data_IF_327589138471
#
_entry.id   IF_327589138471
#
_cell.length_a   1.000
_cell.length_b   1.000
_cell.length_c   1.000
_cell.angle_alpha   90.00
_cell.angle_beta   90.00
_cell.angle_gamma   90.00
#
_symmetry.space_group_name_H-M   'P 1'
#
loop_
_entity.id
_entity.type
_entity.pdbx_description
1 polymer ?
#
# COMPACT_ATOMS: atom_id res chain seq x y z
N UNK A 1 10.43 15.03 21.41
CA UNK A 1 10.75 16.63 20.64
C UNK A 1 11.95 15.93 19.99
N UNK A 2 11.90 14.70 19.22
CA UNK A 2 12.55 13.97 18.30
C UNK A 2 12.34 14.06 16.53
N UNK A 3 11.32 13.44 16.76
CA UNK A 3 10.59 13.24 15.49
C UNK A 3 10.52 14.09 14.13
N UNK A 4 9.90 15.66 14.91
CA UNK A 4 9.24 16.79 14.00
C UNK A 4 11.05 17.42 13.05
N UNK A 5 12.54 16.49 13.58
CA UNK A 5 13.59 17.11 12.75
C UNK A 5 13.50 16.03 12.07
N UNK A 6 13.61 14.51 12.38
CA UNK A 6 13.70 13.93 11.45
C UNK A 6 12.86 13.92 10.12
N UNK A 7 11.47 14.20 9.96
CA UNK A 7 10.23 14.92 8.91
C UNK A 7 10.96 15.42 8.16
N UNK A 8 12.00 16.39 8.39
CA UNK A 8 12.00 18.05 7.60
C UNK A 8 13.78 17.63 6.90
N UNK A 9 14.68 16.68 7.37
CA UNK A 9 15.86 16.15 6.90
C UNK A 9 15.72 14.91 6.04
N UNK A 10 14.60 14.29 5.33
CA UNK A 10 14.26 13.29 4.36
C UNK A 10 14.34 14.07 3.12
N UNK A 11 15.65 12.90 2.36
CA UNK A 11 16.42 13.64 1.24
C UNK A 11 15.32 13.74 0.10
N UNK A 12 14.23 12.95 -0.40
CA UNK A 12 13.16 13.31 -1.01
C UNK A 12 12.23 14.52 -0.93
N UNK A 13 11.48 14.96 0.59
CA UNK A 13 11.29 15.46 1.16
C UNK A 13 11.84 17.31 0.89
N UNK A 14 12.94 17.68 1.07
CA UNK A 14 13.65 18.66 0.81
C UNK A 14 13.63 18.78 -0.65
N UNK A 15 13.95 17.53 -1.37
CA UNK A 15 13.59 17.74 -2.74
C UNK A 15 12.04 18.12 -3.39
N UNK A 16 11.26 17.59 -3.03
CA UNK A 16 10.20 17.56 -3.04
C UNK A 16 9.40 19.80 -3.22
N UNK A 17 10.06 20.44 -1.80
CA UNK A 17 9.98 21.19 -1.46
C UNK A 17 10.51 22.41 -2.48
N UNK A 18 12.38 22.10 -2.85
CA UNK A 18 13.25 22.80 -4.26
C UNK A 18 11.93 22.46 -5.04
N UNK A 19 11.49 21.94 -5.72
CA UNK A 19 10.80 21.68 -7.27
C UNK A 19 9.40 22.88 -6.57
N UNK A 20 8.94 22.25 -5.95
CA UNK A 20 7.59 23.22 -5.57
C UNK A 20 7.79 24.84 -5.28
N UNK A 21 9.13 25.04 -4.96
CA UNK A 21 9.55 26.56 -4.74
C UNK A 21 9.81 27.10 -6.30
N UNK A 22 10.56 26.22 -7.20
CA UNK A 22 10.94 26.72 -8.63
C UNK A 22 9.81 26.52 -9.18
N UNK A 23 8.62 25.83 -9.10
CA UNK A 23 7.70 26.21 -9.60
C UNK A 23 6.82 27.54 -10.18
N UNK A 24 6.92 27.86 -8.23
CA UNK A 24 6.28 29.08 -8.20
C UNK A 24 6.92 29.99 -8.40
N UNK A 25 8.20 29.65 -8.51
CA UNK A 25 9.43 31.12 -9.05
C UNK A 25 8.72 31.46 -10.44
N UNK A 26 8.85 30.51 -11.50
CA UNK A 26 8.51 30.16 -12.56
C UNK A 26 6.93 30.78 -13.12
N UNK A 27 6.16 30.27 -11.82
CA UNK A 27 4.79 31.13 -12.20
C UNK A 27 4.99 32.43 -12.12
N UNK A 28 5.67 33.17 -10.81
CA UNK A 28 5.63 34.56 -10.60
C UNK A 28 6.48 34.92 -11.97
N UNK A 29 7.36 34.43 -12.79
CA UNK A 29 7.92 34.95 -13.64
C UNK A 29 7.06 35.23 -14.76
N UNK A 30 5.76 33.85 -15.17
CA UNK A 30 5.03 34.12 -16.38
C UNK A 30 4.13 35.41 -16.00
N UNK A 31 3.37 35.53 -15.06
CA UNK A 31 3.19 36.67 -15.04
C UNK A 31 3.57 38.18 -14.86
N UNK A 32 4.68 38.08 -14.60
CA UNK A 32 5.71 39.84 -14.80
C UNK A 32 6.16 39.69 -16.49
N UNK A 33 6.77 38.74 -16.88
CA UNK A 33 6.81 38.67 -18.56
C UNK A 33 5.67 37.89 -19.27
N UNK A 34 4.88 38.80 -19.49
CA UNK A 34 4.08 38.05 -20.75
C UNK A 34 4.22 37.55 -22.12
N UNK A 35 5.56 38.27 -22.46
CA UNK A 35 6.00 37.54 -23.97
C UNK A 35 6.66 36.10 -23.85
N UNK A 36 6.80 35.60 -22.51
CA UNK A 36 7.72 34.46 -21.68
C UNK A 36 6.55 33.43 -20.88
N UNK A 37 5.20 33.96 -21.15
CA UNK A 37 4.12 33.67 -19.63
C UNK A 37 4.01 32.13 -20.08
N UNK A 38 3.87 31.59 -21.62
CA UNK A 38 3.64 30.21 -21.99
C UNK A 38 4.73 29.15 -21.81
N UNK A 39 6.42 29.44 -21.86
CA UNK A 39 7.16 28.77 -21.80
C UNK A 39 7.73 28.46 -20.28
N UNK A 40 7.16 29.97 -19.24
CA UNK A 40 7.67 30.11 -18.09
C UNK A 40 6.21 28.92 -17.15
N UNK A 41 4.90 29.22 -17.63
CA UNK A 41 3.96 28.20 -16.93
C UNK A 41 4.69 26.60 -17.76
N UNK A 42 5.34 26.29 -18.66
CA UNK A 42 5.54 25.20 -18.95
C UNK A 42 6.42 24.73 -17.79
N UNK A 43 7.48 25.26 -18.02
CA UNK A 43 8.35 24.94 -16.68
C UNK A 43 7.85 25.17 -15.61
N UNK A 44 6.81 25.88 -15.09
CA UNK A 44 6.32 25.23 -13.65
C UNK A 44 5.69 24.59 -13.80
N UNK A 45 4.74 24.23 -14.23
CA UNK A 45 3.94 23.05 -14.14
C UNK A 45 5.01 21.74 -14.19
N UNK A 46 6.32 21.67 -15.30
CA UNK A 46 7.25 20.94 -15.15
C UNK A 46 7.74 20.32 -13.66
N UNK A 47 8.03 21.37 -12.94
CA UNK A 47 8.49 21.46 -11.70
C UNK A 47 7.63 21.28 -10.33
N UNK A 48 6.46 21.36 -10.58
CA UNK A 48 5.17 20.72 -9.81
C UNK A 48 5.15 19.68 -10.16
N UNK A 49 5.12 18.49 -10.67
CA UNK A 49 5.22 17.64 -11.09
C UNK A 49 6.10 16.95 -10.55
N UNK A 50 7.40 17.52 -10.52
CA UNK A 50 8.48 16.51 -10.01
C UNK A 50 8.45 16.49 -8.82
N UNK A 51 7.71 17.90 -8.02
CA UNK A 51 7.44 18.01 -6.72
C UNK A 51 6.45 17.13 -5.96
N UNK A 52 5.41 16.87 -6.70
CA UNK A 52 4.25 15.78 -6.46
C UNK A 52 5.79 14.15 -6.73
N UNK A 53 6.22 13.35 -7.46
CA UNK A 53 7.17 12.82 -8.02
C UNK A 53 7.84 12.37 -6.84
N UNK A 54 8.53 13.46 -6.03
CA UNK A 54 9.41 13.19 -4.74
C UNK A 54 8.71 13.17 -3.44
N UNK A 55 7.48 14.30 -3.09
CA UNK A 55 6.51 14.08 -1.76
C UNK A 55 5.34 14.32 -2.85
N UNK A 56 4.71 13.17 -2.91
CA UNK A 56 3.42 13.24 -3.11
C UNK A 56 2.25 13.01 -1.85
N UNK A 57 3.06 13.16 -0.43
CA UNK A 57 2.53 12.94 0.36
C UNK A 57 2.50 14.59 1.22
N UNK A 58 3.22 15.66 1.07
CA UNK A 58 2.70 16.98 1.14
C UNK A 58 1.79 17.35 0.08
N UNK A 59 -0.01 17.97 0.51
CA UNK A 59 -0.61 18.07 -0.03
C UNK A 59 -0.35 19.64 -0.56
N UNK A 60 0.73 20.45 -0.43
CA UNK A 60 1.01 21.80 -0.77
C UNK A 60 1.79 21.57 -2.09
N UNK A 61 2.36 20.09 -2.55
CA UNK A 61 2.77 19.79 -3.73
C UNK A 61 1.72 19.56 -4.90
N UNK A 62 0.42 19.46 -4.56
CA UNK A 62 -0.95 18.92 -5.14
C UNK A 62 -1.46 20.18 -5.61
N UNK A 63 -1.56 21.23 -4.53
CA UNK A 63 -2.27 22.30 -4.35
C UNK A 63 -1.43 23.35 -5.42
N UNK A 64 -0.07 23.38 -5.55
CA UNK A 64 0.84 24.32 -6.79
C UNK A 64 0.47 23.25 -7.96
N UNK A 65 0.23 22.06 -8.62
CA UNK A 65 -0.04 21.58 -9.66
C UNK A 65 -1.65 22.54 -9.93
N UNK A 66 -2.60 22.24 -9.25
CA UNK A 66 -4.04 22.05 -9.15
C UNK A 66 -4.24 23.81 -9.63
N UNK A 67 -3.11 24.77 -8.94
CA UNK A 67 -3.23 26.01 -8.78
C UNK A 67 -2.53 26.56 -10.52
N UNK A 68 -1.84 26.16 -10.44
CA UNK A 68 -0.94 26.19 -11.91
C UNK A 68 -1.80 25.69 -13.24
N UNK A 69 -2.89 24.74 -13.23
CA UNK A 69 -3.85 24.37 -14.38
C UNK A 69 -5.06 24.93 -14.29
N UNK A 70 -5.23 25.71 -13.01
CA UNK A 70 -6.10 26.65 -13.17
C UNK A 70 -5.81 27.60 -13.75
N UNK A 71 -4.81 27.94 -13.55
CA UNK A 71 -3.89 29.54 -13.87
C UNK A 71 -3.58 29.70 -15.61
N UNK A 72 -3.35 28.43 -16.30
CA UNK A 72 -3.16 27.70 -17.51
C UNK A 72 -5.20 27.77 -18.53
N UNK A 73 -5.83 28.22 -17.48
CA UNK A 73 -7.20 27.42 -18.21
C UNK A 73 -7.39 26.06 -18.38
N UNK A 74 -6.64 24.89 -17.84
CA UNK A 74 -6.38 23.26 -18.21
C UNK A 74 -7.19 22.85 -17.37
N UNK A 75 -8.89 23.27 -17.40
CA UNK A 75 -9.63 22.15 -16.71
C UNK A 75 -9.37 20.63 -16.90
N UNK A 76 -9.48 20.45 -18.15
CA UNK A 76 -8.55 18.73 -18.11
C UNK A 76 -7.83 18.43 -17.26
N UNK A 77 -6.40 19.00 -17.34
CA UNK A 77 -5.54 18.65 -16.26
C UNK A 77 -5.60 19.09 -15.13
N UNK A 78 -6.57 19.78 -14.51
CA UNK A 78 -7.23 19.72 -13.20
C UNK A 78 -7.99 18.57 -12.67
N UNK A 79 -8.48 18.00 -13.51
CA UNK A 79 -9.79 16.68 -13.41
C UNK A 79 -8.44 15.64 -13.46
N UNK A 80 -7.55 15.56 -14.52
CA UNK A 80 -6.80 14.45 -13.68
C UNK A 80 -5.26 14.75 -12.94
N UNK A 81 -5.64 15.86 -12.55
CA UNK A 81 -4.50 15.69 -10.80
C UNK A 81 -5.89 15.64 -9.27
N UNK A 82 -7.14 15.43 -9.75
CA UNK A 82 -8.16 15.43 -8.84
C UNK A 82 -8.31 13.70 -8.88
N UNK A 83 -8.27 12.95 -9.89
CA UNK A 83 -8.75 11.31 -10.31
C UNK A 83 -6.96 11.29 -9.37
N UNK A 84 -5.83 11.84 -9.79
CA UNK A 84 -4.65 11.07 -9.66
C UNK A 84 -4.48 11.07 -7.65
N UNK A 85 -5.00 12.22 -7.73
CA UNK A 85 -5.59 12.63 -5.95
C UNK A 85 -6.56 11.09 -5.12
N UNK A 86 -7.39 10.89 -6.22
CA UNK A 86 -8.09 10.13 -5.76
C UNK A 86 -8.16 8.85 -5.20
N UNK A 87 -7.15 8.22 -6.64
CA UNK A 87 -6.53 7.26 -6.62
C UNK A 87 -5.44 7.01 -5.56
N UNK A 88 -5.01 7.80 -5.06
CA UNK A 88 -4.16 7.43 -3.85
C UNK A 88 -4.52 7.86 -2.45
N UNK A 89 -5.97 8.32 -1.98
CA UNK A 89 -6.78 8.45 -1.13
C UNK A 89 -7.75 7.16 -1.75
N UNK A 90 -7.59 5.83 -2.66
CA UNK A 90 -8.52 5.17 -2.60
C UNK A 90 -9.68 5.29 -2.32
N UNK A 91 -10.35 6.23 -2.93
CA UNK A 91 -12.07 6.18 -4.04
C UNK A 91 -11.67 5.24 -4.85
N UNK A 92 -13.49 5.13 -4.77
CA UNK A 92 -14.10 4.00 -5.89
C UNK A 92 -13.92 4.85 -6.88
N UNK A 93 -13.47 4.03 -8.02
CA UNK A 93 -13.58 4.19 -9.54
C UNK A 93 -14.91 5.21 -9.78
N UNK A 94 -16.00 3.94 -9.04
CA UNK A 94 -17.54 4.55 -9.42
C UNK A 94 -18.12 5.78 -8.77
N UNK A 95 -17.05 6.62 -7.74
CA UNK A 95 -17.33 7.42 -7.32
C UNK A 95 -16.83 8.78 -8.27
N UNK A 96 -15.83 8.56 -9.23
CA UNK A 96 -14.88 9.41 -9.86
C UNK A 96 -15.97 9.42 -11.73
N UNK A 97 -16.98 8.30 -11.91
CA UNK A 97 -17.71 8.66 -13.06
C UNK A 97 -18.55 9.85 -12.80
N UNK A 98 -18.83 9.74 -11.64
CA UNK A 98 -19.79 10.66 -10.90
C UNK A 98 -19.06 11.93 -11.49
N UNK A 99 -18.09 12.28 -11.26
CA UNK A 99 -17.36 13.61 -11.90
C UNK A 99 -17.24 13.79 -13.20
N UNK A 100 -17.74 13.38 -14.19
CA UNK A 100 -17.96 13.33 -15.43
C UNK A 100 -19.11 14.40 -15.71
N UNK A 101 -18.26 15.79 -16.68
CA UNK A 101 -19.77 16.72 -16.42
C UNK A 101 -19.09 18.18 -15.85
N UNK A 102 -18.62 18.19 -14.91
CA UNK A 102 -17.95 19.13 -14.06
C UNK A 102 -17.29 20.07 -14.89
N UNK A 103 -17.62 21.13 -14.57
CA UNK A 103 -16.91 22.31 -14.83
C UNK A 103 -15.59 22.42 -13.95
N UNK A 104 -14.34 21.68 -13.88
CA UNK A 104 -13.45 21.88 -13.08
C UNK A 104 -12.74 23.26 -13.05
N UNK A 105 -12.75 24.38 -13.52
CA UNK A 105 -12.20 25.34 -13.58
C UNK A 105 -13.01 26.02 -12.64
N UNK A 106 -14.53 26.09 -12.67
CA UNK A 106 -15.21 26.42 -11.46
C UNK A 106 -14.85 26.10 -10.31
N UNK A 107 -14.66 24.98 -10.02
CA UNK A 107 -15.46 23.78 -8.90
C UNK A 107 -14.02 22.70 -8.50
N UNK A 108 -12.81 22.59 -9.33
CA UNK A 108 -11.93 21.74 -8.86
C UNK A 108 -10.88 22.33 -8.03
N UNK A 109 -11.03 23.47 -7.67
CA UNK A 109 -9.82 23.84 -6.92
C UNK A 109 -10.51 23.25 -5.42
N UNK A 110 -11.65 23.94 -5.19
CA UNK A 110 -13.13 23.36 -4.11
C UNK A 110 -12.64 22.45 -3.66
N UNK A 111 -13.03 21.36 -4.87
CA UNK A 111 -13.45 19.64 -4.42
C UNK A 111 -11.58 18.71 -4.08
N UNK A 112 -10.76 19.66 -4.08
CA UNK A 112 -9.46 19.28 -4.20
C UNK A 112 -9.09 19.72 -2.58
N UNK A 113 -9.95 20.90 -1.87
CA UNK A 113 -9.36 21.28 -0.71
C UNK A 113 -10.53 20.71 -0.13
N UNK A 114 -11.68 20.39 -0.50
CA UNK A 114 -12.72 19.66 0.41
C UNK A 114 -12.24 18.05 0.63
N UNK A 115 -11.73 17.17 -0.66
CA UNK A 115 -11.08 15.95 -0.54
C UNK A 115 -10.07 16.36 0.94
N UNK A 116 -8.95 17.14 1.01
CA UNK A 116 -7.87 17.25 1.80
C UNK A 116 -8.66 17.43 3.08
N UNK A 117 -9.44 18.50 3.53
CA UNK A 117 -10.28 18.73 4.39
C UNK A 117 -10.66 17.35 5.17
N UNK A 118 -11.63 16.84 4.61
CA UNK A 118 -12.09 15.38 4.73
C UNK A 118 -11.54 14.44 4.94
N UNK A 119 -9.47 14.17 4.15
CA UNK A 119 -9.32 12.47 3.79
C UNK A 119 -7.67 12.91 3.70
N UNK A 120 -7.15 13.99 4.84
CA UNK A 120 -5.93 14.47 4.73
C UNK A 120 -4.91 13.31 4.30
N UNK A 121 -3.50 13.76 3.21
CA UNK A 121 -2.71 13.12 3.01
C UNK A 121 -1.73 12.55 4.24
N UNK A 122 -1.64 13.29 5.21
CA UNK A 122 -0.75 13.58 6.03
C UNK A 122 -1.67 12.70 7.70
N UNK A 123 -0.70 11.85 7.58
CA UNK A 123 -1.63 10.82 8.70
C UNK A 123 -1.86 11.08 9.96
N UNK A 124 -1.26 12.39 11.01
CA UNK A 124 -1.59 12.89 11.82
C UNK A 124 -2.85 13.99 11.64
N UNK A 125 -3.02 14.98 10.58
CA UNK A 125 -4.45 15.60 10.63
C UNK A 125 -5.74 14.58 9.85
N UNK A 126 -5.20 13.60 9.16
CA UNK A 126 -6.43 12.49 8.95
C UNK A 126 -6.47 11.85 10.25
N UNK A 127 -6.17 11.47 11.29
CA UNK A 127 -6.08 10.95 12.48
C UNK A 127 -7.10 11.86 13.22
N UNK A 128 -6.54 13.28 13.33
CA UNK A 128 -7.10 14.64 14.14
C UNK A 128 -8.78 14.10 13.40
N UNK A 129 -8.88 14.45 12.07
CA UNK A 129 -10.39 14.24 11.42
C UNK A 129 -11.41 13.23 11.69
N UNK A 130 -10.91 12.15 12.37
CA UNK A 130 -11.34 10.70 12.47
C UNK A 130 -11.37 10.96 14.03
N UNK A 131 -10.64 11.09 14.82
CA UNK A 131 -11.06 11.44 15.96
C UNK A 131 -11.99 12.45 16.55
N UNK A 132 -12.47 13.64 15.89
CA UNK A 132 -13.16 14.50 16.16
C UNK A 132 -14.36 14.15 15.33
N UNK A 133 -14.35 12.94 14.65
CA UNK A 133 -16.11 12.92 13.95
C UNK A 133 -16.52 12.37 15.05
N UNK A 134 -17.50 12.79 15.51
CA UNK A 134 -18.66 12.34 16.19
C UNK A 134 -19.81 11.29 15.85
N UNK A 135 -19.76 11.10 14.83
CA UNK A 135 -20.43 9.46 14.32
C UNK A 135 -19.93 8.53 14.03
N UNK A 136 -18.19 8.35 14.53
CA UNK A 136 -17.63 7.28 14.49
C UNK A 136 -17.31 6.61 13.70
N UNK A 137 -18.18 6.88 12.70
CA UNK A 137 -17.88 5.91 11.15
C UNK A 137 -16.85 6.43 10.48
N UNK A 138 -15.72 7.50 10.59
CA UNK A 138 -14.44 7.24 9.67
C UNK A 138 -13.83 6.23 10.10
N UNK A 139 -13.77 5.48 11.54
CA UNK A 139 -12.50 3.94 10.88
C UNK A 139 -13.64 3.48 10.10
N UNK A 140 -14.61 3.25 10.37
CA UNK A 140 -15.63 2.09 9.45
C UNK A 140 -15.01 2.35 7.84
N UNK A 141 -15.31 3.55 7.75
CA UNK A 141 -15.33 4.36 6.35
C UNK A 141 -13.47 3.69 5.91
N UNK A 142 -12.79 4.13 7.05
CA UNK A 142 -11.17 3.60 6.51
C UNK A 142 -11.08 2.10 6.70
N UNK A 143 -11.61 1.47 7.22
CA UNK A 143 -11.40 -0.02 7.07
C UNK A 143 -12.08 -0.72 5.85
N UNK A 144 -13.64 0.24 5.04
CA UNK A 144 -14.06 -0.28 4.27
C UNK A 144 -13.19 -0.28 3.10
N UNK A 145 -12.66 0.61 3.06
CA UNK A 145 -11.64 1.42 2.17
C UNK A 145 -10.42 0.17 1.75
N UNK A 146 -9.88 0.08 3.40
CA UNK A 146 -8.99 -0.80 3.13
C UNK A 146 -8.98 -2.64 2.61
N UNK A 147 -10.44 -2.73 2.81
CA UNK A 147 -10.90 -4.02 2.21
C UNK A 147 -11.04 -3.91 0.91
N UNK A 148 -11.20 -2.99 -0.02
CA UNK A 148 -11.40 -2.97 -1.42
C UNK A 148 -10.18 -2.01 -2.29
N UNK A 149 -9.43 -1.43 -1.46
CA UNK A 149 -8.61 -0.50 -2.55
C UNK A 149 -7.60 -1.66 -2.99
N UNK A 150 -6.70 -1.23 -3.96
CA UNK A 150 -5.69 -1.97 -4.82
C UNK A 150 -4.64 -1.22 -4.48
N UNK A 151 -3.71 -1.94 -3.25
CA UNK A 151 -2.68 -1.52 -3.05
C UNK A 151 -1.42 -1.68 -3.90
N UNK A 152 -1.59 -1.97 -5.21
CA UNK A 152 -0.49 -2.12 -6.09
C UNK A 152 0.21 -1.03 -6.52
N UNK A 153 -0.88 0.34 -6.61
CA UNK A 153 0.10 1.92 -6.40
C UNK A 153 0.72 1.95 -4.85
N UNK A 154 1.77 2.13 -5.32
CA UNK A 154 2.86 2.25 -3.95
C UNK A 154 2.50 3.57 -3.50
N UNK A 155 1.83 4.63 -4.21
CA UNK A 155 1.41 5.72 -3.41
C UNK A 155 0.26 5.59 -1.97
N UNK A 156 -0.87 5.41 -2.89
CA UNK A 156 -1.79 4.45 -1.97
C UNK A 156 -1.53 3.61 -0.30
N UNK A 157 -0.81 2.18 -0.97
CA UNK A 157 -0.45 1.58 -0.05
C UNK A 157 0.77 2.79 0.98
N UNK A 158 1.48 3.27 0.90
CA UNK A 158 2.24 4.55 1.41
C UNK A 158 1.74 4.99 2.41
N UNK A 159 0.55 5.93 1.63
CA UNK A 159 -0.85 6.61 2.94
C UNK A 159 -1.21 5.27 3.70
N UNK A 160 -1.87 4.91 3.35
CA UNK A 160 -2.88 3.52 4.13
C UNK A 160 -1.91 2.90 5.03
N UNK A 161 -0.52 2.46 4.66
CA UNK A 161 0.62 2.17 5.87
C UNK A 161 0.91 2.78 6.60
N UNK A 162 1.00 4.43 6.52
CA UNK A 162 1.02 5.35 8.15
C UNK A 162 -0.28 5.29 8.43
N UNK A 163 -1.40 5.77 8.01
CA UNK A 163 -2.89 5.51 8.41
C UNK A 163 -3.05 4.32 9.37
N UNK A 164 -2.38 3.36 9.07
CA UNK A 164 -2.51 2.18 9.98
C UNK A 164 -1.52 2.03 10.76
N UNK A 165 -0.20 2.47 10.60
CA UNK A 165 0.79 3.04 11.99
C UNK A 165 0.46 3.73 13.33
N UNK A 166 -0.22 4.72 12.30
CA UNK A 166 -1.61 5.75 13.38
C UNK A 166 -2.88 4.82 14.14
N UNK A 167 -3.26 4.09 13.33
CA UNK A 167 -4.29 3.23 14.09
C UNK A 167 -3.92 2.50 14.95
N UNK A 168 -2.63 1.62 14.59
CA UNK A 168 -2.13 0.89 15.81
C UNK A 168 -1.47 1.71 16.99
N UNK A 169 -1.05 2.92 17.13
CA UNK A 169 -0.26 3.68 18.12
C UNK A 169 -1.73 4.35 18.83
N UNK A 170 -2.36 4.26 18.35
CA UNK A 170 -4.30 4.83 18.98
C UNK A 170 -5.00 3.39 20.23
N UNK A 171 -4.24 2.51 19.22
CA UNK A 171 -4.79 1.10 20.45
C UNK A 171 -5.39 0.21 19.72
N UNK A 172 -6.15 0.65 18.46
CA UNK A 172 -6.78 -0.23 17.93
C UNK A 172 -6.34 -1.50 17.47
N UNK A 173 -5.71 -2.35 18.22
CA UNK A 173 -4.91 -3.56 17.27
C UNK A 173 -5.71 -4.64 16.87
N UNK A 174 -6.96 -4.95 16.83
CA UNK A 174 -7.96 -6.16 16.29
C UNK A 174 -7.96 -5.03 14.79
N UNK A 175 -7.85 -4.18 14.51
CA UNK A 175 -8.72 -3.53 13.64
C UNK A 175 -7.08 -3.03 12.57
N UNK A 176 -6.45 -2.87 13.06
CA UNK A 176 -4.88 -3.37 12.56
C UNK A 176 -4.18 -4.19 11.98
N UNK A 177 -4.69 -5.81 12.70
CA UNK A 177 -4.11 -6.90 12.39
C UNK A 177 -5.21 -7.31 11.25
N UNK A 178 -6.44 -7.26 11.50
CA UNK A 178 -7.41 -7.05 9.80
C UNK A 178 -6.85 -5.91 8.45
N UNK A 179 -6.53 -4.92 9.08
CA UNK A 179 -6.48 -4.20 7.69
C UNK A 179 -4.97 -4.54 6.97
N UNK A 180 -3.73 -4.70 8.46
CA UNK A 180 -2.26 -5.38 7.67
C UNK A 180 -2.19 -6.53 6.86
N UNK A 181 -3.33 -7.16 6.73
CA UNK A 181 -3.45 -8.62 6.49
C UNK A 181 -3.70 -8.07 4.51
N UNK A 182 -4.26 -7.00 4.75
CA UNK A 182 -5.10 -6.65 3.29
C UNK A 182 -3.83 -6.36 2.68
N UNK A 183 -3.12 -5.26 3.05
CA UNK A 183 -2.09 -4.21 2.26
C UNK A 183 -0.76 -5.81 2.37
N UNK A 184 -0.88 -6.82 3.12
CA UNK A 184 0.30 -7.30 3.27
C UNK A 184 0.16 -8.65 2.07
N UNK A 185 -0.88 -8.79 1.35
CA UNK A 185 -1.97 -9.56 0.31
C UNK A 185 -0.70 -9.06 -0.65
N UNK A 186 -1.69 -7.51 -1.13
CA UNK A 186 -1.03 -7.30 -1.89
C UNK A 186 0.55 -6.52 -2.28
N UNK A 187 1.51 -6.84 -1.15
CA UNK A 187 2.58 -6.16 -1.22
C UNK A 187 3.23 -7.41 -0.06
N UNK A 188 3.19 -8.26 -0.56
CA UNK A 188 3.89 -9.93 0.66
C UNK A 188 5.21 -9.29 0.77
N UNK A 189 6.31 -9.06 0.10
CA UNK A 189 7.45 -8.33 0.22
C UNK A 189 7.76 -7.37 1.70
N UNK A 190 6.98 -6.81 2.00
CA UNK A 190 6.80 -6.14 3.04
C UNK A 190 7.33 -6.48 4.35
N UNK A 191 8.53 -7.01 4.62
CA UNK A 191 9.03 -7.62 5.53
C UNK A 191 9.17 -6.74 7.08
N UNK A 192 9.08 -5.27 6.81
CA UNK A 192 8.74 -4.35 8.32
C UNK A 192 7.24 -4.61 8.42
N UNK A 193 6.43 -4.70 8.00
CA UNK A 193 5.12 -5.08 8.52
C UNK A 193 4.12 -5.86 8.97
N UNK A 194 5.38 -7.15 8.03
CA UNK A 194 5.34 -8.95 8.63
C UNK A 194 6.04 -8.67 9.87
N UNK A 195 6.73 -8.19 10.42
CA UNK A 195 7.73 -7.89 11.57
C UNK A 195 6.63 -6.86 12.76
N UNK A 196 6.68 -6.34 12.22
CA UNK A 196 5.36 -5.18 13.35
C UNK A 196 3.88 -6.71 13.67
N UNK A 197 3.56 -7.48 12.48
CA UNK A 197 2.28 -8.01 13.01
C UNK A 197 3.16 -9.02 13.97
N UNK A 198 4.01 -10.04 13.43
CA UNK A 198 4.93 -10.81 14.03
C UNK A 198 4.68 -10.24 15.91
N UNK A 199 5.34 -9.09 15.84
CA UNK A 199 5.76 -8.88 17.57
C UNK A 199 3.89 -8.57 17.82
N UNK A 200 3.05 -7.65 17.33
CA UNK A 200 2.00 -7.97 17.97
C UNK A 200 1.07 -9.07 18.28
N UNK A 201 0.95 -10.28 17.34
CA UNK A 201 0.79 -11.62 17.62
C UNK A 201 1.16 -12.09 18.93
N UNK A 202 2.50 -11.93 18.83
CA UNK A 202 3.36 -12.55 20.23
C UNK A 202 3.03 -11.81 21.42
N UNK A 203 3.05 -10.30 21.46
CA UNK A 203 2.33 -10.02 23.00
C UNK A 203 1.06 -10.34 23.36
N UNK A 204 -0.05 -11.16 22.20
CA UNK A 204 -1.52 -11.38 22.06
C UNK A 204 -1.43 -13.06 22.57
N UNK A 205 -0.07 -13.69 22.65
CA UNK A 205 0.21 -15.26 22.69
C UNK A 205 -0.81 -15.97 21.79
N UNK A 206 -1.11 -15.46 20.33
CA UNK A 206 -1.16 -16.03 19.38
C UNK A 206 0.19 -16.96 18.71
N UNK A 207 0.99 -17.34 19.22
CA UNK A 207 2.02 -18.42 19.02
C UNK A 207 2.26 -18.11 17.40
N UNK A 208 0.89 -18.88 16.63
CA UNK A 208 0.97 -19.90 15.41
C UNK A 208 0.81 -18.39 14.66
N UNK A 209 0.71 -17.30 14.71
CA UNK A 209 0.19 -16.66 13.85
C UNK A 209 1.87 -15.39 13.92
N UNK A 210 2.26 -15.38 15.53
CA UNK A 210 3.72 -14.73 15.54
C UNK A 210 4.61 -15.84 14.60
N UNK A 211 4.23 -17.20 14.47
CA UNK A 211 5.23 -17.79 13.65
C UNK A 211 5.55 -17.63 12.37
N UNK A 212 4.34 -17.68 12.00
CA UNK A 212 3.67 -17.61 10.49
C UNK A 212 4.37 -15.83 9.98
N UNK A 213 3.94 -15.51 11.13
CA UNK A 213 5.01 -13.36 10.04
C UNK A 213 6.11 -13.37 10.43
N UNK A 214 6.84 -14.47 11.58
CA UNK A 214 8.21 -14.52 11.44
C UNK A 214 8.93 -15.20 10.61
N UNK A 215 8.39 -16.04 10.65
CA UNK A 215 8.53 -17.18 8.64
C UNK A 215 8.49 -16.82 7.37
N UNK A 216 7.41 -15.92 7.45
CA UNK A 216 7.57 -14.64 5.74
C UNK A 216 9.04 -13.48 6.50
N UNK A 217 8.80 -12.99 7.36
CA UNK A 217 10.39 -11.79 7.72
C UNK A 217 11.80 -12.93 7.31
N UNK A 218 11.83 -14.24 7.92
CA UNK A 218 12.99 -14.75 7.48
C UNK A 218 12.95 -15.20 5.93
N UNK A 219 12.09 -15.34 5.72
CA UNK A 219 11.56 -15.88 4.06
C UNK A 219 12.55 -14.55 2.94
N UNK A 220 12.14 -13.56 3.45
CA UNK A 220 12.43 -12.17 2.44
C UNK A 220 13.61 -11.55 2.94
N UNK A 221 14.33 -11.97 4.52
CA UNK A 221 15.59 -11.71 4.88
C UNK A 221 16.00 -12.93 6.12
N UNK A 222 16.56 -13.44 5.30
CA UNK A 222 17.58 -14.24 5.52
C UNK A 222 18.24 -14.20 6.86
N UNK A 223 18.86 -13.09 6.75
CA UNK A 223 19.88 -12.15 7.83
C UNK A 223 18.61 -11.90 9.37
N UNK A 224 17.13 -11.80 9.18
CA UNK A 224 16.71 -11.55 10.24
C UNK A 224 16.51 -12.98 11.09
N UNK A 225 17.01 -12.99 12.03
CA UNK A 225 16.82 -14.14 13.16
C UNK A 225 15.34 -13.97 13.60
N UNK A 226 14.16 -12.87 13.58
CA UNK A 226 12.89 -13.23 14.37
C UNK A 226 12.45 -14.35 14.14
N UNK A 227 12.25 -15.51 13.92
CA UNK A 227 12.08 -16.48 13.70
C UNK A 227 12.68 -17.41 14.97
N UNK A 228 13.94 -17.58 14.65
CA UNK A 228 15.04 -18.23 15.54
C UNK A 228 14.83 -17.61 17.14
N UNK A 229 15.36 -16.08 17.00
CA UNK A 229 15.11 -15.51 18.60
C UNK A 229 13.73 -15.97 19.33
N UNK A 230 12.17 -16.07 18.54
CA UNK A 230 11.02 -16.17 18.89
C UNK A 230 10.88 -17.60 19.49
N UNK A 231 11.46 -18.76 18.47
CA UNK A 231 11.38 -20.03 18.81
C UNK A 231 12.50 -20.24 20.24
N UNK A 232 13.60 -19.52 20.33
CA UNK A 232 14.29 -19.33 21.45
C UNK A 232 13.81 -19.02 22.78
N UNK A 233 12.72 -18.43 22.39
CA UNK A 233 11.73 -17.08 24.20
C UNK A 233 10.64 -18.32 24.09
N UNK A 234 9.89 -19.11 23.35
CA UNK A 234 8.84 -20.44 23.59
C UNK A 234 10.18 -21.30 23.94
N UNK A 235 10.73 -21.90 23.87
CA UNK A 235 11.60 -22.97 24.43
C UNK A 235 12.59 -22.16 25.72
N UNK A 236 13.06 -20.74 25.69
CA UNK A 236 13.80 -20.71 26.79
C UNK A 236 13.28 -19.94 27.89
N UNK A 237 12.40 -20.76 28.89
CA UNK A 237 12.07 -20.10 30.11
C UNK A 237 12.24 -21.02 30.95
N UNK A 238 13.44 -20.88 31.92
CA UNK A 238 13.81 -20.89 33.35
C UNK A 238 12.78 -22.29 33.82
N UNK A 239 14.46 -23.24 34.47
CA UNK A 239 14.19 -23.98 35.36
C UNK A 239 12.86 -24.13 36.16
N UNK A 240 12.06 -25.15 36.50
CA UNK A 240 11.08 -25.28 37.10
C UNK A 240 9.72 -26.36 36.76
N UNK A 241 9.27 -25.89 35.89
CA UNK A 241 8.11 -26.94 35.47
C UNK A 241 8.20 -27.59 33.78
N UNK A 242 7.65 -28.95 34.07
CA UNK A 242 7.80 -29.53 32.70
C UNK A 242 6.67 -28.69 31.62
N UNK A 243 7.43 -27.91 30.96
CA UNK A 243 6.61 -27.39 30.04
C UNK A 243 6.14 -28.11 28.45
N UNK A 244 5.43 -28.74 27.83
CA UNK A 244 5.70 -29.51 26.48
C UNK A 244 6.19 -28.24 25.18
N UNK A 245 7.31 -28.72 24.74
CA UNK A 245 8.33 -27.85 23.80
C UNK A 245 7.02 -28.05 22.62
N UNK A 246 6.77 -26.55 22.58
CA UNK A 246 5.84 -26.17 21.41
C UNK A 246 6.50 -26.65 20.05
N UNK A 247 5.34 -27.21 19.53
CA UNK A 247 5.31 -28.22 17.83
C UNK A 247 5.67 -27.06 16.71
N UNK A 248 5.13 -25.63 16.82
CA UNK A 248 5.31 -25.39 16.03
C UNK A 248 3.73 -25.17 15.05
N UNK A 249 3.36 -24.66 14.17
CA UNK A 249 1.99 -24.60 13.63
C UNK A 249 2.53 -25.16 13.07
N UNK A 250 0.93 -26.31 12.62
CA UNK A 250 0.57 -27.27 11.84
C UNK A 250 0.75 -27.01 10.16
N UNK A 251 1.25 -28.34 9.61
CA UNK A 251 0.87 -28.32 7.98
C UNK A 251 0.00 -27.33 7.19
N UNK A 252 -1.25 -28.24 7.94
CA UNK A 252 -2.73 -27.32 7.93
C UNK A 252 -3.40 -25.93 8.48
N UNK A 253 -2.57 -25.33 9.25
CA UNK A 253 -2.45 -23.81 10.03
C UNK A 253 -1.92 -23.05 9.01
N UNK A 254 -0.44 -23.42 8.58
CA UNK A 254 0.27 -22.63 7.01
C UNK A 254 -0.27 -22.67 6.48
N UNK A 255 -1.08 -24.24 5.78
CA UNK A 255 -1.85 -23.74 4.47
C UNK A 255 -2.72 -22.74 4.29
N UNK A 256 -3.78 -23.04 5.50
CA UNK A 256 -4.67 -22.27 5.95
C UNK A 256 -4.46 -20.64 6.05
N UNK A 257 -3.38 -20.49 6.28
CA UNK A 257 -2.97 -19.04 6.63
C UNK A 257 -2.55 -18.23 5.39
N UNK A 258 -1.41 -19.02 4.38
CA UNK A 258 -1.05 -18.85 3.12
C UNK A 258 -1.99 -18.47 1.91
N UNK A 259 -3.29 -19.61 2.28
CA UNK A 259 -4.47 -19.42 1.48
C UNK A 259 -5.51 -18.35 1.35
N UNK A 260 -5.18 -18.24 3.15
CA UNK A 260 -6.19 -17.28 3.52
C UNK A 260 -5.17 -15.25 3.27
N UNK A 261 -4.06 -15.16 2.96
CA UNK A 261 -3.77 -14.29 2.29
C UNK A 261 -4.01 -14.34 0.89
N UNK A 262 -3.52 -15.35 0.10
CA UNK A 262 -4.12 -15.37 -1.12
C UNK A 262 -5.38 -14.92 -1.61
N UNK A 263 -6.64 -15.51 -0.78
CA UNK A 263 -8.30 -14.92 -0.96
C UNK A 263 -8.45 -13.73 -1.24
N UNK A 264 -7.52 -12.73 -0.32
CA UNK A 264 -7.30 -11.31 0.09
C UNK A 264 -6.75 -10.88 -1.36
N UNK A 265 -5.66 -11.14 -2.71
CA UNK A 265 -5.69 -10.92 -3.73
C UNK A 265 -6.95 -10.99 -4.48
N UNK A 266 -7.22 -11.80 -4.76
CA UNK A 266 -8.74 -11.91 -5.52
C UNK A 266 -9.66 -11.05 -5.60
N UNK A 267 -10.42 -10.38 -4.28
CA UNK A 267 -11.37 -9.47 -3.83
C UNK A 267 -10.88 -8.29 -4.68
N UNK A 268 -9.94 -7.92 -5.11
CA UNK A 268 -10.09 -6.45 -5.47
C UNK A 268 -9.27 -6.78 -7.25
N UNK A 269 -9.34 -7.86 -7.27
CA UNK A 269 -9.55 -8.00 -9.12
C UNK A 269 -10.64 -7.63 -9.61
N UNK A 270 -10.65 -6.30 -10.44
CA UNK A 270 -11.39 -5.68 -11.18
C UNK A 270 -12.33 -6.83 -11.77
N UNK A 271 -13.69 -6.64 -12.31
CA UNK A 271 -14.02 -8.15 -13.27
C UNK A 271 -13.26 -8.11 -14.35
N UNK A 272 -12.74 -9.19 -14.17
CA UNK A 272 -11.78 -9.58 -15.47
C UNK A 272 -12.81 -9.95 -16.39
N UNK A 273 -13.35 -9.29 -17.46
CA UNK A 273 -13.60 -9.59 -18.25
C UNK A 273 -13.34 -11.10 -18.82
N UNK A 274 -14.88 -12.14 -18.02
CA UNK A 274 -14.92 -13.53 -18.30
C UNK A 274 -14.40 -14.34 -19.50
N UNK A 275 -12.92 -14.74 -18.95
CA UNK A 275 -12.26 -15.32 -19.90
C UNK A 275 -12.66 -16.11 -20.42
N UNK A 276 -12.52 -16.33 -21.95
CA UNK A 276 -13.58 -17.54 -22.45
C UNK A 276 -12.45 -18.52 -22.41
N UNK A 277 -13.32 -19.42 -22.23
CA UNK A 277 -13.52 -21.01 -22.12
C UNK A 277 -12.15 -21.26 -22.73
N UNK A 278 -10.80 -21.03 -22.41
CA UNK A 278 -9.15 -21.96 -23.16
C UNK A 278 -10.11 -23.05 -23.23
N UNK A 279 -10.11 -23.42 -24.57
CA UNK A 279 -10.44 -24.81 -24.92
C UNK A 279 -9.94 -25.66 -24.57
N UNK A 280 -10.32 -26.88 -23.37
CA UNK A 280 -9.65 -27.84 -22.99
C UNK A 280 -8.51 -28.31 -23.52
N UNK A 281 -7.24 -28.22 -22.21
CA UNK A 281 -5.71 -28.25 -21.96
C UNK A 281 -5.64 -29.50 -22.47
N UNK A 282 -4.73 -29.87 -24.22
CA UNK A 282 -4.42 -30.92 -24.59
C UNK A 282 -3.56 -31.85 -23.39
N UNK A 283 -3.48 -32.50 -23.23
CA UNK A 283 -2.72 -33.40 -21.84
C UNK A 283 -1.54 -33.41 -21.50
N UNK A 284 -1.75 -31.93 -20.34
CA UNK A 284 -0.38 -31.35 -20.27
C UNK A 284 0.38 -32.60 -18.90
N UNK A 285 2.06 -32.99 -19.18
CA UNK A 285 2.21 -34.10 -18.25
C UNK A 285 2.95 -32.77 -17.18
N UNK A 286 2.72 -31.76 -16.96
CA UNK A 286 3.04 -30.84 -15.86
C UNK A 286 1.62 -30.65 -14.53
N UNK A 287 2.15 -30.57 -13.25
CA UNK A 287 1.50 -30.30 -12.52
C UNK A 287 0.31 -29.26 -12.13
N UNK A 288 -0.55 -29.64 -11.77
CA UNK A 288 -1.73 -28.66 -11.56
C UNK A 288 -1.03 -27.16 -11.15
N UNK A 289 -0.60 -27.64 -10.01
CA UNK A 289 -0.20 -26.59 -9.79
C UNK A 289 1.04 -25.53 -10.07
N UNK A 290 1.87 -26.19 -10.95
CA UNK A 290 2.95 -25.36 -11.74
C UNK A 290 2.28 -25.08 -13.14
N UNK A 291 0.63 -25.24 -13.48
CA UNK A 291 0.28 -24.72 -14.36
C UNK A 291 -0.45 -23.58 -13.89
N UNK A 292 -0.87 -23.56 -12.53
CA UNK A 292 -1.40 -22.15 -12.29
C UNK A 292 -0.33 -21.50 -11.46
N UNK A 293 0.76 -21.37 -11.34
CA UNK A 293 1.90 -20.77 -11.17
C UNK A 293 2.07 -19.83 -12.56
N UNK A 294 2.11 -20.74 -13.53
CA UNK A 294 2.70 -20.45 -14.95
C UNK A 294 1.36 -19.23 -15.04
N UNK A 295 0.24 -19.35 -15.16
CA UNK A 295 -0.74 -18.49 -15.54
C UNK A 295 -0.72 -17.87 -14.54
N UNK A 296 -0.94 -17.67 -13.07
CA UNK A 296 -0.47 -16.31 -12.24
C UNK A 296 0.35 -15.29 -12.72
N UNK A 297 1.28 -16.19 -13.04
CA UNK A 297 2.66 -15.15 -13.48
C UNK A 297 2.83 -14.54 -14.99
N UNK A 298 2.02 -15.37 -15.34
CA UNK A 298 2.13 -14.36 -17.41
C UNK A 298 0.64 -13.35 -17.08
N UNK A 299 -0.13 -13.67 -16.26
CA UNK A 299 -1.17 -12.48 -16.02
C UNK A 299 -0.65 -11.33 -15.05
N UNK A 300 0.31 -11.48 -14.74
CA UNK A 300 1.03 -10.38 -13.79
C UNK A 300 0.71 -10.63 -12.67
N UNK A 301 0.03 -11.62 -12.03
CA UNK A 301 -0.63 -11.70 -11.13
C UNK A 301 0.26 -12.13 -9.61
N UNK A 302 1.80 -11.44 -9.25
CA UNK A 302 2.77 -12.08 -8.77
C UNK A 302 1.91 -12.01 -7.23
N UNK A 303 1.21 -11.59 -6.81
CA UNK A 303 0.91 -11.55 -5.30
C UNK A 303 0.13 -12.86 -5.28
N UNK A 304 -0.94 -13.35 -5.97
CA UNK A 304 -1.26 -14.86 -6.40
C UNK A 304 -0.26 -16.03 -6.11
N UNK A 305 0.42 -15.68 -7.18
CA UNK A 305 1.46 -16.64 -7.57
C UNK A 305 2.67 -16.65 -6.07
N UNK A 306 3.09 -15.34 -5.33
CA UNK A 306 3.69 -14.88 -4.35
C UNK A 306 2.78 -16.87 -3.41
N UNK A 307 1.64 -16.34 -2.53
CA UNK A 307 1.41 -17.00 -1.88
C UNK A 307 1.08 -18.80 -2.47
N UNK A 308 0.61 -19.11 -3.39
CA UNK A 308 0.93 -20.03 -4.16
C UNK A 308 1.95 -20.83 -3.99
N UNK A 309 2.64 -20.33 -4.59
CA UNK A 309 4.30 -20.73 -4.30
C UNK A 309 4.95 -20.96 -2.67
N UNK A 310 4.65 -20.02 -1.98
CA UNK A 310 4.49 -20.32 -0.52
C UNK A 310 4.05 -21.51 0.37
N UNK A 311 2.39 -21.84 -0.11
CA UNK A 311 1.80 -22.97 0.20
C UNK A 311 2.69 -24.28 -0.16
N UNK A 312 3.04 -24.71 -1.33
CA UNK A 312 3.74 -25.51 -1.94
C UNK A 312 5.10 -25.65 -0.80
N UNK A 313 5.56 -24.78 -0.89
CA UNK A 313 6.86 -25.03 -0.18
C UNK A 313 6.42 -25.33 1.63
N UNK A 314 5.35 -24.46 1.77
CA UNK A 314 4.59 -25.13 3.61
C UNK A 314 4.63 -27.13 3.42
N UNK A 315 3.58 -27.19 2.50
CA UNK A 315 3.56 -28.61 2.28
C UNK A 315 5.19 -29.48 1.42
N UNK A 316 5.60 -28.89 1.51
CA UNK A 316 7.09 -29.64 0.72
C UNK A 316 7.44 -30.42 -0.09
N UNK A 317 6.62 -28.97 -1.35
CA UNK A 317 7.16 -29.41 -2.67
C UNK A 317 8.26 -28.21 -2.74
N UNK A 318 9.39 -28.57 -3.11
CA UNK A 318 10.17 -28.71 -3.11
C UNK A 318 10.81 -27.33 -4.77
N UNK A 319 9.58 -28.03 -5.88
CA UNK A 319 9.84 -27.83 -7.18
C UNK A 319 9.50 -26.18 -7.15
N UNK A 320 8.40 -25.76 -6.20
CA UNK A 320 8.40 -24.15 -5.89
C UNK A 320 9.16 -23.33 -5.68
N UNK A 321 10.39 -24.01 -5.42
CA UNK A 321 11.04 -22.78 -4.88
C UNK A 321 11.82 -21.96 -6.31
N UNK A 322 12.14 -22.08 -7.47
CA UNK A 322 12.66 -21.35 -8.22
C UNK A 322 11.47 -20.45 -8.89
N UNK A 323 10.38 -21.10 -8.64
CA UNK A 323 8.80 -19.81 -8.89
C UNK A 323 9.26 -18.89 -7.85
N UNK A 324 9.47 -19.36 -6.73
CA UNK A 324 9.60 -18.36 -5.57
C UNK A 324 10.42 -16.89 -5.76
N UNK A 325 11.62 -17.69 -5.91
CA UNK A 325 12.73 -16.42 -6.39
C UNK A 325 12.18 -15.66 -7.67
N UNK A 326 11.71 -16.27 -8.56
CA UNK A 326 11.01 -15.38 -9.86
C UNK A 326 10.44 -14.21 -9.18
N UNK A 327 9.06 -14.87 -9.05
CA UNK A 327 8.46 -13.92 -8.35
C UNK A 327 8.90 -12.91 -7.00
N UNK A 328 9.44 -13.05 -6.33
CA UNK A 328 10.37 -12.28 -5.64
C UNK A 328 11.18 -10.82 -6.24
N UNK A 329 12.08 -11.82 -7.60
CA UNK A 329 12.61 -10.26 -7.86
C UNK A 329 11.67 -9.38 -9.00
N UNK A 330 10.81 -10.23 -9.27
CA UNK A 330 9.81 -9.44 -10.20
C UNK A 330 8.54 -8.06 -9.12
N UNK A 331 8.84 -8.48 -8.02
CA UNK A 331 8.22 -7.92 -7.40
C UNK A 331 8.83 -6.98 -6.60
N UNK A 332 10.18 -6.53 -6.89
CA UNK A 332 11.56 -5.95 -6.11
C UNK A 332 11.43 -4.36 -6.96
#
# INVERSE_FOLDING_TARGET
MSESQDLLQHPRRNLGNRYRSTAQKFARLAKKDPARATENMGWAEQNARQAILHDFTDERNWRCLADLKAMNNDGEGLHAVLEDVFVVLGRDPEHLDQLTGIDYLAVGLELLEAAFARDALDPHAWWENIEDDDGGSGLDDFAERCRRLDFRDQRANIVFGRRLERLRAAGHEDMFIELAKHLLAHRPINHELWLEMGRLHERREEMDEAWSCYDQVQQLRPHLKERDRFLARLTGRMDGEEQRPWSGPSIEHREAFLEGMRSLTDRISVPLEAVTPIEEPEPSSLHPDEIALRSLTERGDLQSAFFLARRLLASGESWAEPWLEKIQSEMK
#
